data_IF_576242128510
#
_entry.id   IF_576242128510
#
_cell.length_a   1.000
_cell.length_b   1.000
_cell.length_c   1.000
_cell.angle_alpha   90.00
_cell.angle_beta   90.00
_cell.angle_gamma   90.00
#
_symmetry.space_group_name_H-M   'P 1'
#
loop_
_entity.id
_entity.type
_entity.pdbx_description
1 polymer ?
#
# COMPACT_ATOMS: atom_id res chain seq x y z
N UNK A 1 25.93 43.02 -9.34
CA UNK A 1 26.38 43.51 -11.08
C UNK A 1 24.79 42.84 -11.84
N UNK A 2 24.68 43.69 -13.04
CA UNK A 2 22.88 43.68 -12.89
C UNK A 2 22.33 41.78 -13.87
N UNK A 3 23.73 41.66 -13.85
CA UNK A 3 23.49 40.34 -14.65
C UNK A 3 23.26 38.91 -13.60
N UNK A 4 24.12 39.52 -12.57
CA UNK A 4 23.82 38.54 -10.87
C UNK A 4 22.30 38.15 -10.41
N UNK A 5 22.36 39.70 -10.27
CA UNK A 5 20.69 39.36 -10.25
C UNK A 5 19.54 39.16 -10.93
N UNK A 6 19.88 39.04 -12.50
CA UNK A 6 18.77 38.33 -13.46
C UNK A 6 18.75 37.02 -13.39
N UNK A 7 20.45 36.16 -12.71
CA UNK A 7 20.36 35.05 -12.57
C UNK A 7 19.81 34.75 -11.76
N UNK A 8 20.13 35.12 -10.59
CA UNK A 8 19.41 34.89 -9.02
C UNK A 8 17.57 34.65 -9.17
N UNK A 9 17.11 35.65 -9.80
CA UNK A 9 15.79 35.60 -10.33
C UNK A 9 15.50 34.85 -11.37
N UNK A 10 16.11 34.19 -12.28
CA UNK A 10 15.80 33.13 -12.82
C UNK A 10 15.63 32.11 -12.36
N UNK A 11 16.81 31.66 -11.52
CA UNK A 11 16.99 30.62 -10.40
C UNK A 11 15.77 30.60 -9.24
N UNK A 12 15.67 31.50 -8.80
CA UNK A 12 14.25 31.52 -7.49
C UNK A 12 13.29 31.06 -8.65
N UNK A 13 12.85 31.69 -10.01
CA UNK A 13 11.77 31.23 -10.49
C UNK A 13 11.83 29.81 -10.86
N UNK A 14 12.84 29.03 -11.54
CA UNK A 14 13.15 28.08 -11.55
C UNK A 14 12.56 27.19 -10.43
N UNK A 15 13.25 26.95 -9.55
CA UNK A 15 12.80 26.58 -8.01
C UNK A 15 11.28 27.15 -7.72
N UNK A 16 10.98 28.05 -7.77
CA UNK A 16 9.21 28.09 -7.58
C UNK A 16 8.55 27.33 -8.20
N UNK A 17 8.73 27.22 -9.41
CA UNK A 17 7.75 26.30 -10.41
C UNK A 17 8.01 24.83 -10.64
N UNK A 18 8.69 24.40 -9.43
CA UNK A 18 9.43 23.18 -9.36
C UNK A 18 8.60 22.49 -7.26
N UNK A 19 8.45 23.78 -7.15
CA UNK A 19 7.87 23.68 -5.93
C UNK A 19 6.23 23.96 -5.50
N UNK A 20 5.81 24.61 -6.20
CA UNK A 20 4.29 24.79 -7.18
C UNK A 20 4.18 23.61 -7.81
N UNK A 21 4.67 22.88 -8.54
CA UNK A 21 4.18 21.95 -9.29
C UNK A 21 4.60 20.20 -8.43
N UNK A 22 4.78 20.68 -7.29
CA UNK A 22 5.21 19.07 -6.48
C UNK A 22 3.83 18.81 -6.17
N UNK A 23 2.55 19.34 -5.62
CA UNK A 23 1.38 19.17 -5.07
C UNK A 23 1.11 18.09 -5.59
N UNK A 24 0.50 18.59 -7.09
CA UNK A 24 0.00 17.93 -8.31
C UNK A 24 0.55 16.57 -8.94
N UNK A 25 2.29 16.83 -9.09
CA UNK A 25 3.32 15.74 -9.27
C UNK A 25 2.81 14.07 -7.81
N UNK A 26 3.05 14.70 -7.04
CA UNK A 26 2.89 14.10 -5.78
C UNK A 26 1.09 13.04 -5.61
N UNK A 27 0.15 13.87 -5.94
CA UNK A 27 -0.86 13.74 -6.34
C UNK A 27 -1.12 12.27 -7.02
N UNK A 28 -0.58 12.47 -7.78
CA UNK A 28 -0.48 11.29 -9.27
C UNK A 28 0.20 10.87 -9.06
N UNK A 29 1.31 10.39 -8.34
CA UNK A 29 2.43 9.53 -7.93
C UNK A 29 1.71 9.11 -6.63
N UNK A 30 0.89 8.87 -5.83
CA UNK A 30 0.25 8.54 -4.64
C UNK A 30 -1.09 7.66 -5.36
N UNK A 31 -1.54 8.31 -6.57
CA UNK A 31 -2.74 7.65 -7.12
C UNK A 31 -1.83 6.17 -7.91
N UNK A 32 -0.87 6.77 -8.50
CA UNK A 32 -0.26 5.23 -8.95
C UNK A 32 0.08 4.39 -8.27
N UNK A 33 0.67 4.76 -6.91
CA UNK A 33 0.99 3.47 -5.93
C UNK A 33 -0.44 3.16 -5.46
N UNK A 34 -1.53 3.51 -5.23
CA UNK A 34 -2.78 3.27 -4.24
C UNK A 34 -3.54 2.27 -5.14
N UNK A 35 -3.37 3.10 -6.77
CA UNK A 35 -4.14 2.09 -7.87
C UNK A 35 -3.18 0.63 -7.64
N UNK A 36 -1.97 0.23 -7.53
CA UNK A 36 -1.11 -0.73 -7.46
C UNK A 36 -1.01 -1.76 -6.76
N UNK A 37 -1.45 -0.79 -5.25
CA UNK A 37 -2.40 -1.68 -4.10
C UNK A 37 -3.52 -2.00 -3.92
N UNK A 38 -4.24 -1.83 -5.05
CA UNK A 38 -5.65 -1.83 -4.89
C UNK A 38 -5.71 -3.48 -6.08
N UNK A 39 -4.59 -3.94 -6.54
CA UNK A 39 -4.17 -4.34 -7.49
C UNK A 39 -4.80 -3.89 -8.92
N UNK A 40 -5.20 -2.97 -9.34
CA UNK A 40 -5.31 -1.91 -10.90
C UNK A 40 -4.36 -1.72 -11.61
N UNK A 41 -4.15 -1.90 -12.92
CA UNK A 41 -3.68 -2.05 -13.78
C UNK A 41 -3.82 -0.45 -14.95
N UNK A 42 -5.38 -0.46 -14.72
CA UNK A 42 -5.57 0.71 -15.89
C UNK A 42 -6.03 1.72 -15.00
N UNK A 43 -6.23 2.94 -15.53
CA UNK A 43 -6.71 4.12 -14.92
C UNK A 43 -7.97 4.27 -15.17
N UNK A 44 -9.12 4.75 -13.63
CA UNK A 44 -10.11 5.65 -14.10
C UNK A 44 -10.25 6.52 -12.95
N UNK A 45 -11.30 7.45 -13.61
CA UNK A 45 -11.70 8.71 -12.71
C UNK A 45 -12.05 8.33 -11.48
N UNK A 46 -12.85 7.11 -10.91
CA UNK A 46 -12.98 6.79 -9.72
C UNK A 46 -12.34 6.35 -8.92
N UNK A 47 -10.86 5.87 -9.41
CA UNK A 47 -9.73 5.20 -8.73
C UNK A 47 -9.17 6.18 -7.20
N UNK A 48 -9.18 7.56 -7.46
CA UNK A 48 -8.80 7.99 -5.99
C UNK A 48 -9.85 7.81 -5.40
N UNK A 49 -11.16 8.26 -4.92
CA UNK A 49 -12.48 8.07 -4.52
C UNK A 49 -12.61 6.73 -3.67
N UNK A 50 -12.16 5.65 -4.14
CA UNK A 50 -12.31 3.98 -4.24
C UNK A 50 -10.93 4.20 -3.28
N UNK A 51 -10.20 4.60 -3.18
CA UNK A 51 -9.15 4.33 -2.23
C UNK A 51 -9.18 5.28 -0.84
N UNK A 52 -9.54 6.55 -1.52
CA UNK A 52 -9.72 7.24 -0.24
C UNK A 52 -10.78 6.80 0.66
N UNK A 53 -11.65 6.51 -0.41
CA UNK A 53 -12.74 5.13 0.86
C UNK A 53 -12.43 4.18 1.77
N UNK A 54 -11.10 3.32 0.99
CA UNK A 54 -10.65 2.17 1.71
C UNK A 54 -9.81 2.85 3.11
N UNK A 55 -9.31 4.05 2.55
CA UNK A 55 -8.36 4.36 3.83
C UNK A 55 -9.29 5.21 4.89
N UNK A 56 -10.02 5.59 4.34
CA UNK A 56 -10.98 5.74 5.79
C UNK A 56 -12.31 4.68 6.44
N UNK A 57 -12.29 3.82 5.82
CA UNK A 57 -12.84 2.74 6.74
C UNK A 57 -11.66 2.54 7.16
N UNK A 58 -10.65 1.95 7.17
CA UNK A 58 -9.53 1.44 8.13
C UNK A 58 -9.66 2.16 8.99
N UNK A 59 -9.31 3.39 8.88
CA UNK A 59 -8.82 4.39 9.99
C UNK A 59 -10.42 4.66 10.91
N UNK A 60 -11.48 4.79 10.32
CA UNK A 60 -12.77 4.36 11.34
C UNK A 60 -13.00 3.14 12.20
N UNK A 61 -12.59 2.06 11.61
CA UNK A 61 -12.80 0.88 12.27
C UNK A 61 -11.51 0.40 12.99
N UNK A 62 -10.10 1.39 12.64
CA UNK A 62 -8.80 0.84 13.88
C UNK A 62 -8.55 -0.22 13.44
N UNK A 63 -8.82 -0.75 12.20
CA UNK A 63 -7.93 -1.75 11.27
C UNK A 63 -6.59 -1.66 11.08
N UNK A 64 -5.91 -2.55 11.07
CA UNK A 64 -4.30 -2.64 10.95
C UNK A 64 -4.49 -2.73 9.25
N UNK A 65 -3.49 -1.23 9.07
CA UNK A 65 -3.35 -1.07 7.32
C UNK A 65 -2.61 -1.85 6.53
N UNK A 66 -1.22 -2.51 7.02
CA UNK A 66 -0.89 -3.69 6.50
C UNK A 66 -1.30 -5.03 6.37
N UNK A 67 -2.01 -5.23 7.57
CA UNK A 67 -2.83 -6.41 7.10
C UNK A 67 -3.85 -6.28 5.95
N UNK A 68 -5.01 -5.28 6.11
CA UNK A 68 -5.84 -4.95 5.49
C UNK A 68 -5.99 -4.61 3.89
N UNK A 69 -4.32 -4.03 3.90
CA UNK A 69 -3.99 -4.03 2.17
C UNK A 69 -3.26 -5.49 1.26
N UNK A 70 -3.09 -6.76 2.59
CA UNK A 70 -2.40 -7.36 2.13
C UNK A 70 -3.52 -8.68 1.81
N UNK A 71 -4.51 -8.49 2.52
CA UNK A 71 -5.82 -9.58 2.29
C UNK A 71 -6.98 -9.12 1.43
N UNK A 72 -6.45 -8.12 0.71
CA UNK A 72 -7.20 -7.28 -0.84
C UNK A 72 -6.71 -8.82 -1.81
N UNK A 73 -5.29 -9.63 -1.85
CA UNK A 73 -5.22 -10.65 -2.40
C UNK A 73 -6.03 -11.86 -2.49
N UNK A 74 -6.25 -12.07 -0.95
CA UNK A 74 -7.48 -13.47 -0.63
C UNK A 74 -8.65 -12.93 -1.13
N UNK A 75 -9.23 -12.03 -0.98
CA UNK A 75 -10.32 -11.26 -1.55
C UNK A 75 -10.30 -11.02 -3.24
N UNK A 76 -9.31 -10.87 -3.83
CA UNK A 76 -8.90 -11.04 -5.62
C UNK A 76 -9.07 -12.70 -5.94
N UNK A 77 -8.60 -13.52 -5.37
CA UNK A 77 -8.70 -15.03 -5.10
C UNK A 77 -10.18 -15.58 -5.02
N UNK A 78 -11.14 -15.19 -4.79
CA UNK A 78 -12.22 -14.95 -4.09
C UNK A 78 -12.89 -15.02 -2.73
N UNK A 79 -11.90 -14.90 -1.76
CA UNK A 79 -12.41 -14.87 -0.34
C UNK A 79 -11.64 -14.11 0.57
N UNK A 80 -12.94 -13.02 0.56
CA UNK A 80 -12.99 -12.04 1.06
C UNK A 80 -13.34 -11.90 3.01
N UNK A 81 -13.20 -13.38 3.80
CA UNK A 81 -13.45 -13.53 4.91
C UNK A 81 -12.05 -13.08 5.54
N UNK A 82 -10.75 -13.19 5.03
CA UNK A 82 -9.70 -12.87 5.67
C UNK A 82 -9.48 -11.14 5.84
N UNK A 83 -10.07 -10.19 4.75
CA UNK A 83 -10.31 -9.50 5.03
C UNK A 83 -11.59 -8.86 6.12
N UNK A 84 -12.76 -9.27 6.14
CA UNK A 84 -14.07 -8.96 6.56
C UNK A 84 -13.55 -9.64 8.22
N UNK A 85 -12.65 -10.39 8.56
CA UNK A 85 -12.15 -10.37 10.02
C UNK A 85 -11.84 -9.66 10.91
N UNK A 86 -10.77 -8.73 9.95
CA UNK A 86 -10.26 -7.38 10.10
C UNK A 86 -10.96 -6.51 11.18
N UNK A 87 -12.24 -6.31 10.82
CA UNK A 87 -13.17 -5.60 11.15
C UNK A 87 -13.98 -5.98 12.44
N UNK A 88 -14.60 -5.59 13.52
CA UNK A 88 -15.23 -5.32 14.62
C UNK A 88 -16.78 -5.84 14.08
N UNK A 89 -16.87 -4.92 13.10
CA UNK A 89 -18.29 -5.37 12.48
C UNK A 89 -17.93 -6.28 10.83
N UNK A 90 -18.34 -7.42 11.14
CA UNK A 90 -17.51 -7.78 9.46
C UNK A 90 -18.00 -7.09 8.43
N UNK A 91 -19.25 -6.92 8.24
CA UNK A 91 -19.88 -6.22 7.28
C UNK A 91 -19.55 -5.01 6.93
N UNK A 92 -18.84 -3.89 7.43
CA UNK A 92 -18.68 -3.14 7.65
C UNK A 92 -17.67 -2.50 6.37
N UNK A 93 -17.39 -3.53 5.94
CA UNK A 93 -16.34 -3.82 4.74
C UNK A 93 -17.03 -3.41 3.73
N UNK A 94 -18.23 -4.39 3.21
CA UNK A 94 -19.03 -4.90 2.57
C UNK A 94 -19.51 -3.50 1.41
N UNK A 95 -19.99 -3.00 1.80
CA UNK A 95 -20.35 -1.77 0.21
C UNK A 95 -19.09 -0.98 -0.13
N UNK A 96 -17.83 -1.35 0.45
CA UNK A 96 -16.69 -0.91 -0.39
C UNK A 96 -15.83 -2.08 -1.19
N UNK A 97 -16.00 -3.03 -0.63
CA UNK A 97 -15.58 -4.64 -0.99
C UNK A 97 -16.60 -5.04 -2.53
N UNK A 98 -17.65 -4.56 -2.58
CA UNK A 98 -18.43 -4.51 -4.02
C UNK A 98 -18.09 -3.56 -4.85
N UNK A 99 -17.68 -2.80 -4.41
CA UNK A 99 -17.40 -1.11 -5.33
C UNK A 99 -16.08 -1.76 -5.92
N UNK A 100 -15.13 -2.35 -5.08
CA UNK A 100 -13.63 -2.98 -5.48
C UNK A 100 -13.94 -3.78 -6.36
N UNK A 101 -14.44 -5.03 -6.52
CA UNK A 101 -14.87 -5.54 -7.14
C UNK A 101 -15.34 -5.65 -8.72
N UNK A 102 -16.36 -4.77 -8.14
CA UNK A 102 -17.01 -4.31 -9.73
C UNK A 102 -15.68 -3.49 -10.39
N UNK A 103 -15.07 -2.50 -9.77
CA UNK A 103 -14.11 -2.25 -10.82
C UNK A 103 -12.64 -3.27 -10.64
N UNK A 104 -13.08 -4.18 -10.26
CA UNK A 104 -11.64 -5.31 -10.48
C UNK A 104 -12.37 -6.12 -11.59
N UNK A 105 -13.84 -6.24 -11.91
CA UNK A 105 -14.34 -7.03 -13.13
C UNK A 105 -14.52 -6.16 -14.46
N UNK A 106 -14.64 -4.91 -14.03
CA UNK A 106 -14.50 -3.83 -15.50
C UNK A 106 -13.22 -3.91 -16.10
N UNK A 107 -12.32 -4.22 -15.11
CA UNK A 107 -10.77 -4.27 -15.58
C UNK A 107 -10.77 -5.93 -16.35
N UNK A 108 -10.98 -6.78 -15.63
CA UNK A 108 -11.02 -8.20 -16.11
C UNK A 108 -11.63 -8.11 -17.44
N UNK A 109 -12.89 -7.54 -17.73
CA UNK A 109 -13.65 -8.17 -18.53
C UNK A 109 -13.31 -7.78 -20.38
N UNK A 110 -12.34 -6.63 -19.93
CA UNK A 110 -11.63 -6.06 -21.00
C UNK A 110 -9.72 -6.94 -21.51
N UNK A 111 -10.15 -7.49 -20.39
CA UNK A 111 -8.69 -8.45 -20.55
C UNK A 111 -8.69 -9.66 -21.63
N UNK A 112 -8.21 -10.01 -22.45
CA UNK A 112 -8.32 -11.47 -23.28
C UNK A 112 -7.85 -12.64 -22.52
N UNK A 113 -7.00 -12.31 -21.72
CA UNK A 113 -7.46 -13.58 -20.47
C UNK A 113 -8.54 -13.69 -19.10
N UNK A 114 -9.35 -13.52 -19.34
CA UNK A 114 -10.45 -13.04 -18.34
C UNK A 114 -10.44 -14.12 -17.25
N UNK A 115 -10.57 -15.27 -17.77
CA UNK A 115 -10.22 -16.90 -16.65
C UNK A 115 -9.39 -16.72 -15.85
N UNK A 116 -7.90 -15.86 -16.41
CA UNK A 116 -7.17 -16.22 -15.18
C UNK A 116 -6.53 -14.67 -14.47
N UNK A 117 -7.22 -13.79 -14.79
CA UNK A 117 -7.23 -12.25 -14.59
C UNK A 117 -7.48 -12.37 -12.54
N UNK A 118 -8.00 -12.76 -12.20
CA UNK A 118 -8.26 -12.71 -10.46
C UNK A 118 -7.43 -13.09 -10.10
N UNK A 119 -6.61 -14.66 -10.48
CA UNK A 119 -5.54 -15.15 -9.97
C UNK A 119 -4.41 -14.29 -9.95
N UNK A 120 -4.28 -13.61 -11.28
CA UNK A 120 -2.83 -12.73 -12.15
C UNK A 120 -2.92 -11.68 -10.86
N UNK A 121 -4.26 -10.97 -10.34
CA UNK A 121 -4.24 -9.93 -9.36
C UNK A 121 -4.08 -10.30 -8.18
N UNK A 122 -4.48 -11.42 -7.71
CA UNK A 122 -3.95 -12.00 -6.64
C UNK A 122 -2.51 -12.11 -6.09
N UNK A 123 -1.97 -12.57 -7.33
CA UNK A 123 -0.33 -12.68 -7.05
C UNK A 123 0.23 -11.38 -7.66
N UNK A 124 -0.10 -9.84 -8.09
CA UNK A 124 0.48 -8.56 -7.91
C UNK A 124 0.00 -8.30 -6.66
N UNK A 125 -1.11 -8.33 -6.28
CA UNK A 125 -1.65 -7.86 -4.87
C UNK A 125 -0.67 -8.25 -3.62
N UNK A 126 -0.21 -9.61 -3.94
CA UNK A 126 1.13 -10.03 -2.65
C UNK A 126 2.21 -9.44 -3.00
N UNK A 127 2.33 -9.26 -4.02
CA UNK A 127 3.81 -8.77 -4.79
C UNK A 127 4.28 -7.10 -4.44
N UNK A 128 3.18 -6.41 -4.44
CA UNK A 128 2.78 -5.02 -3.86
C UNK A 128 2.51 -4.39 -2.50
N UNK A 129 1.83 -5.34 -1.96
CA UNK A 129 1.12 -5.26 -0.51
C UNK A 129 2.35 -6.29 0.57
N UNK A 130 2.68 -5.73 1.35
CA UNK A 130 3.71 -6.34 1.82
C UNK A 130 3.16 -6.90 3.20
N UNK A 131 3.64 -8.18 3.82
CA UNK A 131 3.07 -8.99 4.71
C UNK A 131 3.48 -8.50 6.52
N UNK A 132 4.94 -7.86 6.14
CA UNK A 132 5.71 -7.65 7.13
C UNK A 132 6.29 -6.59 6.97
N UNK A 133 6.08 -5.24 8.02
CA UNK A 133 6.85 -4.33 8.07
C UNK A 133 7.69 -4.06 9.93
N UNK A 134 8.84 -3.00 9.52
CA UNK A 134 9.63 -2.71 10.68
C UNK A 134 8.18 -2.27 11.87
N UNK A 135 7.68 -2.86 12.48
CA UNK A 135 7.54 -2.26 13.66
C UNK A 135 7.38 -1.88 14.78
N UNK A 136 7.28 -0.32 14.99
CA UNK A 136 8.38 -0.03 15.89
C UNK A 136 8.36 -0.48 17.44
N UNK A 137 7.38 -0.76 18.29
CA UNK A 137 7.48 -2.22 19.33
C UNK A 137 8.78 -3.33 19.30
N UNK A 138 8.37 -3.96 18.15
CA UNK A 138 9.97 -4.92 17.75
C UNK A 138 10.99 -4.73 17.45
N UNK A 139 11.16 -3.15 16.68
CA UNK A 139 12.60 -2.41 16.76
C UNK A 139 13.02 -2.38 17.83
N UNK A 140 12.70 -1.66 18.79
CA UNK A 140 12.52 -1.34 19.93
C UNK A 140 13.29 -2.66 21.34
N UNK A 141 11.93 -3.57 20.94
CA UNK A 141 12.44 -5.04 21.69
C UNK A 141 14.17 -5.43 21.61
N UNK A 142 14.10 -5.64 19.44
CA UNK A 142 15.43 -5.94 19.32
C UNK A 142 16.52 -4.72 19.76
N UNK A 143 17.06 -3.83 19.59
CA UNK A 143 17.63 -2.62 20.57
C UNK A 143 17.82 -2.24 21.76
N UNK A 144 16.71 -2.90 22.66
CA UNK A 144 17.14 -3.15 23.75
C UNK A 144 17.52 -4.21 24.03
N UNK A 145 17.24 -5.95 23.57
CA UNK A 145 18.27 -6.80 23.37
C UNK A 145 19.50 -6.92 23.44
N UNK A 146 19.82 -6.38 22.31
CA UNK A 146 21.16 -6.08 21.68
C UNK A 146 21.67 -4.63 22.89
N UNK A 147 21.70 -3.58 23.64
CA UNK A 147 22.17 -2.61 24.17
C UNK A 147 22.56 -2.81 25.50
N UNK A 148 21.49 -3.93 26.21
CA UNK A 148 21.02 -4.76 27.57
C UNK A 148 22.22 -5.49 28.02
N UNK A 149 22.04 -6.28 26.47
CA UNK A 149 22.83 -8.05 26.77
C UNK A 149 23.56 -8.24 25.99
N UNK A 150 24.13 -7.79 24.62
CA UNK A 150 24.94 -7.90 23.80
C UNK A 150 24.17 -9.01 22.62
N UNK A 151 22.90 -9.20 23.14
CA UNK A 151 21.84 -10.26 22.10
C UNK A 151 21.28 -9.59 20.49
N UNK A 152 22.20 -10.20 19.79
CA UNK A 152 21.41 -9.71 18.64
C UNK A 152 20.71 -10.96 18.18
N UNK A 153 20.02 -11.79 18.75
CA UNK A 153 19.24 -12.31 18.16
C UNK A 153 17.55 -12.13 17.68
N UNK A 154 16.98 -11.39 18.12
CA UNK A 154 16.01 -10.81 17.64
C UNK A 154 15.79 -9.91 16.49
N UNK A 155 17.17 -8.94 16.94
CA UNK A 155 17.64 -7.70 16.05
C UNK A 155 17.79 -8.91 14.25
N UNK A 156 18.61 -10.24 14.25
CA UNK A 156 19.01 -10.68 13.43
C UNK A 156 17.47 -11.39 12.64
N UNK A 157 16.42 -11.97 13.72
CA UNK A 157 15.04 -12.75 13.31
C UNK A 157 14.43 -11.39 12.46
N UNK A 158 14.53 -10.27 12.95
CA UNK A 158 13.64 -9.04 12.26
C UNK A 158 14.31 -8.77 11.41
N UNK A 159 15.85 -8.76 10.99
CA UNK A 159 16.13 -8.33 9.50
C UNK A 159 15.60 -9.39 8.99
N UNK A 160 16.16 -10.82 8.99
CA UNK A 160 15.54 -11.53 8.39
C UNK A 160 14.22 -11.34 7.91
N UNK A 161 13.34 -11.37 8.64
CA UNK A 161 11.46 -11.00 8.12
C UNK A 161 11.49 -10.05 7.27
N UNK A 162 12.19 -8.96 7.40
CA UNK A 162 12.32 -7.81 6.79
C UNK A 162 12.86 -7.80 4.99
N UNK A 163 13.98 -8.66 4.90
CA UNK A 163 14.56 -9.09 4.08
C UNK A 163 13.75 -10.00 2.89
N UNK A 164 12.43 -10.34 3.55
CA UNK A 164 11.12 -11.31 3.17
C UNK A 164 10.21 -10.60 3.27
N UNK A 165 9.64 -9.00 2.83
CA UNK A 165 8.62 -8.42 3.46
C UNK A 165 7.44 -9.19 2.68
N UNK A 166 7.45 -9.58 1.46
CA UNK A 166 6.22 -10.37 0.92
C UNK A 166 6.16 -11.84 1.03
N UNK A 167 6.96 -12.38 1.83
CA UNK A 167 6.52 -13.69 1.90
C UNK A 167 5.61 -13.98 2.90
N UNK A 168 5.13 -15.27 2.08
CA UNK A 168 3.71 -16.13 3.01
C UNK A 168 4.50 -17.21 4.08
N UNK A 169 5.96 -17.39 4.14
CA UNK A 169 6.57 -18.26 5.07
C UNK A 169 5.78 -17.95 6.58
N UNK A 170 4.79 -18.97 7.11
CA UNK A 170 5.00 -18.88 8.43
C UNK A 170 5.64 -18.93 9.39
N UNK A 171 7.41 -18.95 9.11
CA UNK A 171 7.92 -18.81 10.27
C UNK A 171 8.01 -17.38 10.54
N UNK A 172 7.59 -16.17 9.94
CA UNK A 172 7.68 -15.21 9.62
C UNK A 172 5.84 -14.33 10.73
N UNK A 173 5.26 -15.51 10.99
CA UNK A 173 4.10 -14.78 11.37
C UNK A 173 4.04 -14.57 12.85
#
# INVERSE_FOLDING_TARGET
SSDDETEVKHAVAQVTDVIDAFPAWYADALLQVQRAKLGLQTEQAEDASLADAFLALLQQHQVDFTQAWRRLADAAAGDANPLRALFAESTAINPWLLQWQARCAAEDDADPQAATARAVRAVRLRQTNPRIIPRNHRVEEALAAASAHGDLSLFNRLLAALQQPFSDDPAWA
#
